data_IF_850583669695
#
_entry.id   IF_850583669695
#
_cell.length_a   1.000
_cell.length_b   1.000
_cell.length_c   1.000
_cell.angle_alpha   90.00
_cell.angle_beta   90.00
_cell.angle_gamma   90.00
#
_symmetry.space_group_name_H-M   'P 1'
#
loop_
_entity.id
_entity.type
_entity.pdbx_description
1 polymer ?
#
# COMPACT_ATOMS: atom_id res chain seq x y z
N UNK A 1 -18.69 13.24 -0.86
CA UNK A 1 -19.66 12.55 -0.89
C UNK A 1 -20.71 12.45 -1.42
N UNK A 2 -21.05 13.60 -2.50
CA UNK A 2 -22.14 13.68 -3.58
C UNK A 2 -22.27 12.25 -4.40
N UNK A 3 -20.93 11.69 -4.56
CA UNK A 3 -21.01 10.43 -5.67
C UNK A 3 -21.75 8.92 -4.69
N UNK A 4 -21.60 9.14 -3.14
CA UNK A 4 -22.18 7.86 -2.72
C UNK A 4 -23.50 8.42 -2.67
N UNK A 5 -24.59 9.63 -2.22
CA UNK A 5 -25.39 10.23 -2.07
C UNK A 5 -26.41 9.89 -3.61
N UNK A 6 -25.80 9.75 -4.76
CA UNK A 6 -26.31 9.65 -6.01
C UNK A 6 -26.69 8.11 -5.92
N UNK A 7 -25.78 7.32 -5.90
CA UNK A 7 -25.51 5.76 -5.98
C UNK A 7 -26.35 5.06 -4.80
N UNK A 8 -26.55 6.00 -4.05
CA UNK A 8 -27.47 5.02 -2.86
C UNK A 8 -26.68 4.81 -1.26
N UNK A 9 -25.39 4.86 -1.63
CA UNK A 9 -24.13 4.03 -1.10
C UNK A 9 -23.94 3.94 0.39
N UNK A 10 -23.68 3.18 1.27
CA UNK A 10 -23.95 3.48 2.42
C UNK A 10 -22.75 4.35 3.32
N UNK A 11 -21.30 4.35 2.11
CA UNK A 11 -20.70 4.77 2.67
C UNK A 11 -20.50 6.32 2.39
N UNK A 12 -21.49 6.81 3.39
CA UNK A 12 -21.47 8.24 2.52
C UNK A 12 -20.90 9.48 3.68
N UNK A 13 -19.49 9.06 4.74
CA UNK A 13 -18.38 9.74 4.91
C UNK A 13 -17.35 9.46 3.96
N UNK A 14 -16.94 10.30 3.89
CA UNK A 14 -15.24 10.91 3.45
C UNK A 14 -14.28 11.57 4.45
N UNK A 15 -13.28 10.54 4.79
CA UNK A 15 -12.01 11.45 4.78
C UNK A 15 -10.43 11.21 3.84
N UNK A 16 -10.38 12.62 3.91
CA UNK A 16 -8.92 13.32 3.04
C UNK A 16 -7.60 13.35 3.64
N UNK A 17 -6.60 12.87 3.27
CA UNK A 17 -5.63 13.26 3.99
C UNK A 17 -4.88 14.73 3.90
N UNK A 18 -3.60 14.50 3.83
CA UNK A 18 -2.89 15.68 3.26
C UNK A 18 -3.00 15.74 1.89
N UNK A 19 -3.18 17.38 1.70
CA UNK A 19 -3.24 17.54 -0.15
C UNK A 19 -2.31 17.02 -0.58
N UNK A 20 -2.39 16.37 -1.82
CA UNK A 20 -0.87 16.08 -2.96
C UNK A 20 -0.94 17.51 -3.94
N UNK A 21 0.53 17.11 -3.86
CA UNK A 21 0.79 18.32 -5.17
C UNK A 21 0.55 17.60 -6.85
N UNK A 22 0.19 16.41 -6.60
CA UNK A 22 -0.37 15.48 -7.62
C UNK A 22 -2.12 15.55 -7.67
N UNK A 23 -2.36 15.13 -8.82
CA UNK A 23 -3.92 15.03 -9.14
C UNK A 23 -4.82 14.02 -8.25
N UNK A 24 -4.05 13.58 -7.64
CA UNK A 24 -4.39 11.98 -6.91
C UNK A 24 -4.42 12.13 -5.46
N UNK A 25 -5.21 11.87 -4.84
CA UNK A 25 -5.41 11.93 -3.46
C UNK A 25 -5.77 10.50 -2.37
N UNK A 26 -5.85 10.34 -1.09
CA UNK A 26 -5.93 8.73 -0.67
C UNK A 26 -7.20 9.38 0.67
N UNK A 27 -7.97 8.75 -0.29
CA UNK A 27 -9.56 8.93 0.83
C UNK A 27 -10.10 7.78 1.61
N UNK A 28 -10.63 7.55 2.40
CA UNK A 28 -11.52 6.53 3.01
C UNK A 28 -12.81 7.23 2.71
N UNK A 29 -13.63 6.13 2.19
CA UNK A 29 -14.72 6.13 1.96
C UNK A 29 -15.22 5.17 3.08
N UNK A 30 -16.49 6.10 4.66
CA UNK A 30 -17.55 4.64 5.62
C UNK A 30 -18.39 5.19 5.68
N UNK A 31 -18.85 3.99 5.98
CA UNK A 31 -20.57 3.55 6.38
C UNK A 31 -20.88 4.68 7.60
N UNK A 32 -20.66 5.69 8.29
CA UNK A 32 -20.93 6.27 9.68
C UNK A 32 -21.29 5.65 10.54
N UNK A 33 -22.75 4.57 10.03
CA UNK A 33 -22.99 3.91 11.15
C UNK A 33 -22.25 2.90 11.77
N UNK A 34 -21.59 2.43 11.10
CA UNK A 34 -20.32 1.53 11.59
C UNK A 34 -19.41 1.50 12.11
N UNK A 35 -18.67 2.84 11.09
CA UNK A 35 -17.21 3.02 12.30
C UNK A 35 -17.19 4.45 12.09
N UNK A 36 -16.55 5.51 13.17
CA UNK A 36 -15.99 6.99 13.19
C UNK A 36 -14.43 6.87 12.65
N UNK A 37 -14.16 7.50 11.85
CA UNK A 37 -12.59 7.56 11.09
C UNK A 37 -12.57 9.03 10.97
N UNK A 38 -11.38 9.33 11.67
CA UNK A 38 -10.56 10.85 11.44
C UNK A 38 -8.94 10.72 11.42
N UNK A 39 -8.73 11.27 10.49
CA UNK A 39 -7.45 11.73 9.84
C UNK A 39 -6.61 11.82 11.29
N UNK A 40 -5.72 11.47 11.53
CA UNK A 40 -4.99 11.31 13.06
C UNK A 40 -3.75 11.04 12.60
N UNK A 41 -2.73 11.71 11.70
CA UNK A 41 -1.25 11.90 11.50
C UNK A 41 0.06 11.88 12.55
N UNK A 42 1.03 10.86 12.74
CA UNK A 42 1.43 10.31 14.09
C UNK A 42 2.87 11.09 13.91
N UNK A 43 3.81 11.41 14.77
CA UNK A 43 4.74 12.42 14.62
C UNK A 43 5.10 13.48 14.56
N UNK A 44 6.29 14.04 14.41
CA UNK A 44 6.63 15.70 14.71
C UNK A 44 6.32 16.08 13.30
N UNK A 45 5.65 17.39 13.00
CA UNK A 45 5.90 18.02 11.59
C UNK A 45 6.92 18.97 11.83
N UNK A 46 7.84 18.51 10.33
CA UNK A 46 9.01 19.16 9.91
C UNK A 46 10.29 18.23 10.63
N UNK A 47 11.04 18.25 9.55
CA UNK A 47 12.21 17.69 8.77
C UNK A 47 13.45 17.94 10.17
N UNK A 48 13.38 18.34 11.45
CA UNK A 48 14.09 18.63 12.11
C UNK A 48 14.33 16.85 13.09
N UNK A 49 15.45 16.14 13.03
CA UNK A 49 15.43 15.33 14.07
C UNK A 49 15.44 15.29 15.35
N UNK A 50 14.48 15.21 15.80
CA UNK A 50 14.48 14.55 17.39
C UNK A 50 14.91 13.22 16.98
N UNK A 51 16.27 12.74 18.32
CA UNK A 51 17.02 11.45 17.83
C UNK A 51 15.52 10.47 17.69
N UNK A 52 15.37 9.53 16.85
CA UNK A 52 14.86 8.22 17.03
C UNK A 52 13.28 8.19 16.32
N UNK A 53 13.08 9.57 16.57
CA UNK A 53 11.20 9.47 16.25
C UNK A 53 10.88 9.33 14.33
N UNK A 54 9.75 8.79 14.27
CA UNK A 54 9.35 8.77 12.93
C UNK A 54 9.14 10.15 12.67
N UNK A 55 9.35 10.58 12.06
CA UNK A 55 8.23 12.19 11.19
C UNK A 55 6.91 11.65 10.42
N UNK A 56 6.03 12.67 10.82
CA UNK A 56 4.59 12.57 10.07
C UNK A 56 4.37 12.48 8.10
N UNK A 57 4.08 11.64 7.60
CA UNK A 57 4.16 11.42 6.24
C UNK A 57 4.36 12.98 5.48
N UNK A 58 3.48 13.87 6.11
CA UNK A 58 4.02 15.08 5.05
C UNK A 58 4.94 16.03 5.37
N UNK A 59 6.32 15.06 5.65
CA UNK A 59 7.27 15.71 6.13
C UNK A 59 8.90 15.43 5.39
N UNK A 60 9.72 15.18 6.06
CA UNK A 60 11.34 14.77 5.12
C UNK A 60 11.79 13.71 5.91
N UNK A 61 11.93 12.44 5.44
CA UNK A 61 12.27 11.53 5.93
C UNK A 61 13.44 11.96 5.41
N UNK A 62 15.04 11.61 6.47
CA UNK A 62 16.45 11.57 6.27
C UNK A 62 16.55 10.07 6.59
N UNK A 63 17.28 9.30 5.62
CA UNK A 63 17.82 8.30 5.35
C UNK A 63 18.89 8.33 4.37
N UNK A 64 19.89 7.34 4.82
CA UNK A 64 20.79 6.58 4.25
C UNK A 64 20.81 5.50 3.21
N UNK A 65 20.41 5.42 2.41
CA UNK A 65 20.73 3.62 1.58
C UNK A 65 22.10 3.29 0.82
N UNK A 66 22.72 4.03 1.24
CA UNK A 66 24.23 3.80 0.42
C UNK A 66 25.42 3.61 1.54
N UNK A 67 25.05 3.81 2.42
CA UNK A 67 26.62 3.77 3.69
C UNK A 67 27.32 4.96 3.25
N UNK A 68 27.20 5.98 2.32
CA UNK A 68 27.67 6.87 1.76
C UNK A 68 27.32 8.13 3.14
N UNK A 69 28.39 8.65 3.67
CA UNK A 69 27.74 10.05 4.78
C UNK A 69 26.93 10.84 4.73
N UNK A 70 25.78 10.61 3.55
CA UNK A 70 25.19 11.90 3.20
C UNK A 70 23.49 11.03 3.29
N UNK A 71 22.79 11.46 4.12
CA UNK A 71 21.62 11.12 4.04
C UNK A 71 20.97 11.70 3.04
N UNK A 72 20.05 11.00 2.43
CA UNK A 72 19.19 11.73 1.39
C UNK A 72 17.65 11.89 1.75
N UNK A 73 17.16 12.88 1.18
CA UNK A 73 16.23 13.76 1.64
C UNK A 73 14.77 13.14 1.29
N UNK A 74 13.78 12.29 1.38
CA UNK A 74 12.71 11.31 1.18
C UNK A 74 11.33 12.59 1.50
N UNK A 75 10.92 12.14 0.49
CA UNK A 75 9.65 13.30 0.60
C UNK A 75 8.72 11.96 -0.17
N UNK A 76 6.89 11.96 0.35
CA UNK A 76 5.99 11.33 -0.19
C UNK A 76 5.55 12.34 -1.24
N UNK A 77 5.00 12.07 -2.51
CA UNK A 77 4.11 13.10 -3.42
C UNK A 77 2.59 12.91 -3.48
N UNK A 78 2.18 11.43 -2.50
CA UNK A 78 0.98 11.15 -2.16
C UNK A 78 1.38 10.49 -0.71
N UNK A 79 1.61 11.36 0.67
CA UNK A 79 1.80 11.33 1.94
C UNK A 79 0.77 9.99 1.87
N UNK A 80 0.91 9.13 2.52
CA UNK A 80 0.00 7.59 3.77
C UNK A 80 -0.46 8.50 4.25
N UNK A 81 -1.83 8.29 4.39
CA UNK A 81 -4.00 8.43 5.10
C UNK A 81 -3.20 7.81 6.23
N UNK A 82 -3.14 8.71 7.33
CA UNK A 82 -3.03 7.95 8.70
C UNK A 82 -4.61 8.33 9.50
N UNK A 83 -5.14 7.10 9.78
CA UNK A 83 -5.99 7.34 10.47
C UNK A 83 -6.28 6.46 11.73
N UNK A 84 -7.46 7.24 12.59
CA UNK A 84 -7.86 6.21 13.70
C UNK A 84 -9.21 5.91 13.72
N UNK A 85 -9.37 4.96 13.45
CA UNK A 85 -11.03 4.12 13.46
C UNK A 85 -11.57 3.62 14.93
N UNK A 86 -13.01 4.12 15.16
CA UNK A 86 -13.55 3.41 16.42
C UNK A 86 -14.67 2.77 15.38
N UNK A 87 -14.77 1.24 16.10
CA UNK A 87 -16.28 0.83 15.44
C UNK A 87 -17.38 1.19 16.36
N UNK A 88 -18.66 0.75 16.02
CA UNK A 88 -20.01 0.81 17.43
C UNK A 88 -19.46 -0.03 18.49
N UNK A 89 -19.02 -0.72 17.99
CA UNK A 89 -18.60 -1.58 19.43
C UNK A 89 -17.74 -1.74 20.53
N UNK A 90 -17.22 -0.42 20.18
CA UNK A 90 -15.90 0.66 20.76
C UNK A 90 -14.34 0.35 20.14
N UNK A 91 -14.21 -0.92 19.46
CA UNK A 91 -13.17 -1.07 18.99
C UNK A 91 -12.00 -0.46 18.19
N UNK A 92 -11.08 0.04 18.69
CA UNK A 92 -10.10 1.42 18.12
C UNK A 92 -9.32 0.35 16.89
N UNK A 93 -9.33 1.00 16.14
CA UNK A 93 -7.73 0.28 14.66
C UNK A 93 -7.19 1.54 14.55
N UNK A 94 -5.95 1.55 13.87
CA UNK A 94 -5.00 2.20 13.01
C UNK A 94 -5.30 2.18 11.88
N UNK A 95 -5.71 3.07 10.85
CA UNK A 95 -5.27 2.50 9.50
C UNK A 95 -4.21 3.33 8.78
N UNK A 96 -3.52 2.71 7.86
CA UNK A 96 -2.61 3.80 7.16
C UNK A 96 -2.61 3.03 5.43
N UNK A 97 -3.24 4.22 4.92
CA UNK A 97 -3.67 3.99 3.34
C UNK A 97 -2.42 4.37 2.61
N UNK A 98 -1.91 3.89 1.70
CA UNK A 98 -0.51 4.03 1.01
C UNK A 98 -0.77 3.72 -0.44
N UNK A 99 0.20 4.87 -1.44
CA UNK A 99 0.06 4.65 -2.58
C UNK A 99 1.86 4.91 -2.94
N UNK A 100 2.72 3.55 -2.71
CA UNK A 100 4.27 3.98 -3.10
C UNK A 100 4.35 4.49 -4.26
N UNK A 101 5.62 5.37 -4.59
CA UNK A 101 6.04 5.36 -5.55
C UNK A 101 6.18 4.00 -6.52
N UNK A 102 5.61 4.91 -7.94
CA UNK A 102 6.30 3.71 -9.15
C UNK A 102 7.20 3.50 -9.62
N UNK A 103 7.87 2.51 -10.30
CA UNK A 103 9.30 2.50 -10.11
C UNK A 103 9.61 2.58 -11.59
N UNK A 104 8.27 3.19 -12.75
CA UNK A 104 8.35 3.06 -14.30
C UNK A 104 9.62 4.03 -14.38
N UNK A 105 10.48 4.21 -15.06
CA UNK A 105 11.32 5.53 -15.89
C UNK A 105 9.98 6.57 -16.97
N UNK A 106 9.32 6.58 -16.12
CA UNK A 106 8.45 8.20 -17.08
C UNK A 106 9.54 9.26 -17.11
N UNK A 107 9.12 10.00 -18.31
CA UNK A 107 10.24 10.71 -18.94
C UNK A 107 11.70 10.59 -19.93
N UNK A 108 12.38 9.57 -19.82
CA UNK A 108 13.16 8.52 -20.01
C UNK A 108 13.54 9.41 -21.48
N UNK A 109 14.26 9.92 -22.30
CA UNK A 109 14.24 9.62 -23.50
C UNK A 109 15.20 8.93 -24.53
N UNK A 110 16.09 8.33 -23.75
CA UNK A 110 16.86 6.88 -24.08
C UNK A 110 17.01 5.68 -23.06
N UNK A 111 17.78 4.67 -23.32
CA UNK A 111 18.28 3.71 -22.33
C UNK A 111 18.62 4.00 -21.18
N UNK A 112 19.67 4.74 -21.47
CA UNK A 112 20.67 4.81 -20.20
C UNK A 112 20.18 5.56 -19.17
N UNK A 113 19.29 6.79 -19.76
CA UNK A 113 18.55 7.82 -18.81
C UNK A 113 17.39 6.72 -17.87
N UNK A 114 16.97 6.31 -19.07
CA UNK A 114 15.41 5.25 -18.35
C UNK A 114 16.17 4.22 -17.44
N UNK A 115 17.44 3.55 -17.92
CA UNK A 115 17.77 3.04 -16.63
C UNK A 115 18.48 3.77 -15.23
N UNK A 116 19.24 4.83 -15.33
CA UNK A 116 19.33 5.96 -14.23
C UNK A 116 17.93 6.21 -13.22
N UNK A 117 17.01 6.78 -14.07
CA UNK A 117 15.83 7.13 -13.39
C UNK A 117 15.16 5.73 -12.91
N UNK A 118 15.09 4.86 -13.38
CA UNK A 118 14.85 3.33 -12.87
C UNK A 118 15.29 3.08 -11.69
N UNK A 119 16.76 3.05 -11.54
CA UNK A 119 17.42 3.11 -10.51
C UNK A 119 17.03 3.97 -9.15
N UNK A 120 16.97 5.78 -9.78
CA UNK A 120 16.93 6.76 -8.50
C UNK A 120 15.25 6.23 -8.12
N UNK A 121 14.34 6.01 -8.74
CA UNK A 121 13.05 5.61 -8.94
C UNK A 121 12.97 4.28 -7.63
N UNK A 122 13.69 3.58 -7.38
CA UNK A 122 13.91 2.54 -6.76
C UNK A 122 13.85 2.64 -5.54
N UNK A 123 15.46 3.17 -5.44
CA UNK A 123 16.16 4.26 -4.25
C UNK A 123 14.84 4.56 -3.22
N UNK A 124 13.97 5.74 -4.08
CA UNK A 124 13.16 6.66 -3.62
C UNK A 124 12.47 5.52 -2.70
N UNK A 125 11.58 4.66 -3.69
CA UNK A 125 10.53 3.67 -3.04
C UNK A 125 11.17 2.65 -1.79
N UNK A 126 12.20 2.40 -1.63
CA UNK A 126 12.90 1.34 -0.38
C UNK A 126 12.40 2.47 0.30
N UNK A 127 13.35 3.35 0.35
CA UNK A 127 12.96 4.86 1.55
C UNK A 127 11.80 4.98 1.82
N UNK A 128 10.61 5.08 1.01
CA UNK A 128 9.41 4.69 1.33
C UNK A 128 8.89 4.08 2.56
N UNK A 129 8.95 2.48 1.54
CA UNK A 129 8.76 1.74 2.67
C UNK A 129 9.33 1.16 3.88
N UNK A 130 10.81 1.65 4.08
CA UNK A 130 11.94 1.75 5.38
C UNK A 130 11.01 2.54 6.25
N UNK A 131 10.55 3.93 5.82
CA UNK A 131 9.77 5.23 6.29
C UNK A 131 8.57 4.42 7.16
N UNK A 132 7.62 4.10 5.98
CA UNK A 132 6.19 3.13 6.69
C UNK A 132 6.44 2.31 7.63
N UNK A 133 7.57 1.65 6.99
CA UNK A 133 8.33 -0.01 8.05
C UNK A 133 8.07 0.44 9.53
N UNK A 134 9.27 1.71 9.87
CA UNK A 134 9.15 2.26 11.27
C UNK A 134 7.99 2.47 12.06
N UNK A 135 7.09 4.04 11.06
CA UNK A 135 5.90 4.08 11.55
C UNK A 135 4.99 2.59 11.82
N UNK A 136 5.39 1.55 11.12
CA UNK A 136 4.48 0.49 11.29
C UNK A 136 5.01 -0.42 12.97
N UNK A 137 6.22 -0.34 13.01
CA UNK A 137 6.69 -0.71 13.95
C UNK A 137 6.79 0.17 15.16
N UNK A 138 6.54 1.74 14.97
CA UNK A 138 5.79 2.50 16.37
C UNK A 138 4.26 2.19 16.81
N UNK A 139 3.60 1.42 15.92
CA UNK A 139 2.02 1.25 16.09
C UNK A 139 2.16 -0.47 16.61
N UNK A 140 2.73 -1.21 16.46
CA UNK A 140 2.94 -2.72 16.65
C UNK A 140 3.23 -2.67 17.85
N UNK A 141 4.56 -1.77 18.36
CA UNK A 141 5.08 -2.07 19.80
C UNK A 141 4.11 -1.13 20.80
N UNK A 142 2.80 -0.05 20.07
CA UNK A 142 2.16 0.59 21.08
C UNK A 142 1.22 -0.31 21.27
N UNK A 143 0.96 -1.93 20.87
CA UNK A 143 0.05 -2.42 20.72
C UNK A 143 -1.56 -2.46 20.01
N UNK A 144 -1.25 -1.20 19.15
CA UNK A 144 -2.28 -0.92 18.47
C UNK A 144 -2.57 -1.80 16.92
N UNK A 145 -3.89 -2.11 16.96
CA UNK A 145 -4.78 -2.89 15.63
C UNK A 145 -4.43 -2.22 14.63
N UNK A 146 -3.34 -2.99 13.65
CA UNK A 146 -2.91 -2.02 12.59
C UNK A 146 -3.68 -2.41 11.07
N UNK A 147 -4.17 -1.85 10.56
CA UNK A 147 -4.53 -2.32 8.82
C UNK A 147 -3.66 -1.42 8.22
N UNK A 148 -2.78 -1.64 6.96
CA UNK A 148 -2.11 -0.68 6.26
C UNK A 148 -2.08 -1.60 4.66
N UNK A 149 -3.07 -0.64 4.16
CA UNK A 149 -3.80 -1.00 2.73
C UNK A 149 -3.40 0.17 1.78
N UNK A 150 -3.36 -0.72 0.45
CA UNK A 150 -3.58 0.15 -0.87
C UNK A 150 -2.18 -0.41 -1.86
N UNK A 151 -2.13 0.70 -3.12
CA UNK A 151 -0.85 0.35 -3.91
C UNK A 151 0.85 0.31 -3.52
N UNK A 152 1.22 -1.08 -3.85
CA UNK A 152 2.89 -0.73 -3.33
C UNK A 152 3.16 -0.18 -4.21
N UNK A 153 2.96 -0.44 -5.61
CA UNK A 153 3.45 -0.51 -6.72
C UNK A 153 5.09 -1.52 -6.51
N UNK A 154 4.96 -2.33 -6.05
CA UNK A 154 5.99 -3.31 -5.88
C UNK A 154 5.59 -5.01 -5.78
N UNK A 155 6.43 -5.67 -6.44
CA UNK A 155 5.49 -7.56 -6.56
C UNK A 155 7.02 -8.60 -6.71
N UNK A 156 7.00 -9.36 -6.01
CA UNK A 156 8.34 -9.97 -6.09
C UNK A 156 8.40 -10.32 -7.44
N UNK A 157 9.88 -10.91 -8.11
CA UNK A 157 10.09 -11.05 -9.27
C UNK A 157 10.13 -10.03 -10.55
N UNK A 158 9.68 -8.86 -10.06
CA UNK A 158 9.54 -7.77 -10.71
C UNK A 158 11.06 -7.49 -11.52
N UNK A 159 12.26 -7.78 -10.23
CA UNK A 159 13.71 -6.85 -10.79
C UNK A 159 14.68 -8.25 -10.56
N UNK A 160 15.19 -7.93 -11.59
CA UNK A 160 16.86 -8.47 -11.58
C UNK A 160 17.48 -8.02 -10.47
N UNK A 161 17.08 -6.84 -10.15
CA UNK A 161 18.17 -5.58 -9.43
C UNK A 161 17.36 -6.17 -8.03
N UNK A 162 16.92 -6.91 -7.50
CA UNK A 162 16.27 -7.02 -6.25
C UNK A 162 17.64 -7.41 -5.64
N UNK A 163 18.69 -8.18 -5.98
CA UNK A 163 20.12 -8.49 -5.54
C UNK A 163 21.18 -6.81 -5.14
N UNK A 164 20.31 -6.32 -5.18
CA UNK A 164 21.48 -5.20 -4.91
C UNK A 164 21.00 -4.52 -3.40
N UNK A 165 20.14 -4.70 -3.45
CA UNK A 165 18.72 -3.92 -1.93
C UNK A 165 18.61 -5.15 -0.82
N UNK A 166 18.70 -6.24 -1.26
CA UNK A 166 18.60 -7.35 -0.36
C UNK A 166 16.94 -7.95 0.17
N UNK A 167 16.12 -6.97 -0.11
CA UNK A 167 14.69 -7.68 0.04
C UNK A 167 13.88 -6.14 -1.10
N UNK A 168 13.20 -6.82 -1.40
CA UNK A 168 11.34 -5.95 -1.73
C UNK A 168 11.00 -4.86 -0.68
N UNK A 169 10.32 -3.41 -1.17
CA UNK A 169 9.68 -2.88 -0.46
C UNK A 169 8.46 -3.18 0.53
N UNK A 170 8.09 -4.41 -0.31
CA UNK A 170 7.30 -5.27 0.05
C UNK A 170 7.50 -6.18 1.48
N UNK A 171 8.74 -6.52 1.18
CA UNK A 171 9.45 -7.16 2.67
C UNK A 171 9.65 -6.61 3.35
N UNK A 172 10.21 -5.18 3.46
CA UNK A 172 10.06 -4.26 4.23
C UNK A 172 9.54 -3.92 5.20
N UNK A 173 8.21 -3.54 4.60
CA UNK A 173 6.59 -2.85 5.09
C UNK A 173 5.87 -4.39 5.84
N UNK A 174 6.23 -5.58 5.17
CA UNK A 174 5.81 -6.73 6.47
C UNK A 174 6.86 -7.39 7.64
N UNK A 175 8.30 -6.88 7.10
CA UNK A 175 8.94 -7.39 8.63
C UNK A 175 9.47 -8.61 8.56
N UNK A 176 9.81 -9.06 7.09
CA UNK A 176 9.95 -10.64 7.58
C UNK A 176 11.32 -11.28 8.17
N UNK A 177 11.91 -10.61 8.72
CA UNK A 177 13.03 -10.76 9.25
C UNK A 177 13.22 -10.10 10.62
N UNK A 178 11.52 -9.24 10.78
CA UNK A 178 11.52 -9.30 12.44
C UNK A 178 10.92 -9.83 13.50
N UNK A 179 11.41 -10.22 14.66
CA UNK A 179 10.13 -10.69 15.12
C UNK A 179 8.61 -10.82 15.38
N UNK A 180 8.27 -11.99 15.06
CA UNK A 180 6.47 -12.55 14.92
C UNK A 180 5.36 -11.35 15.31
N UNK A 181 5.82 -11.13 16.68
CA UNK A 181 4.72 -10.25 16.91
C UNK A 181 4.89 -8.39 16.42
N UNK A 182 5.75 -8.70 15.20
CA UNK A 182 6.43 -7.26 14.62
C UNK A 182 6.06 -7.13 13.13
N UNK A 183 5.41 -8.50 13.13
CA UNK A 183 4.95 -8.81 11.16
C UNK A 183 3.71 -8.49 10.95
N UNK A 184 3.37 -8.13 10.34
CA UNK A 184 2.13 -8.13 9.39
C UNK A 184 2.48 -8.53 8.35
N UNK A 185 1.03 -9.31 8.60
CA UNK A 185 0.21 -10.47 7.75
C UNK A 185 -0.74 -9.80 6.47
N UNK A 186 -0.15 -10.77 5.37
CA UNK A 186 -1.04 -11.10 4.12
C UNK A 186 -0.98 -11.75 3.32
N UNK A 187 -1.95 -12.59 3.04
CA UNK A 187 -2.00 -14.51 2.22
C UNK A 187 -0.95 -14.12 1.20
N UNK A 188 -1.47 -12.87 0.16
CA UNK A 188 -1.09 -13.28 -1.21
C UNK A 188 0.55 -12.65 -0.86
N UNK A 189 0.85 -11.97 -0.23
CA UNK A 189 1.82 -11.58 -0.37
C UNK A 189 2.81 -12.44 0.60
N UNK A 190 2.80 -13.21 1.27
CA UNK A 190 3.17 -14.62 1.62
C UNK A 190 3.25 -15.58 1.05
N UNK A 191 2.09 -15.64 0.36
CA UNK A 191 2.43 -16.73 -1.31
C UNK A 191 3.91 -16.27 -2.30
N UNK A 192 3.70 -14.91 -2.33
CA UNK A 192 4.80 -14.48 -3.24
C UNK A 192 6.35 -14.72 -2.30
N UNK A 193 6.21 -14.47 -1.40
CA UNK A 193 7.74 -14.59 -0.69
C UNK A 193 7.99 -15.84 -1.00
N UNK A 194 7.12 -16.97 -0.51
CA UNK A 194 7.58 -18.13 -0.47
C UNK A 194 7.56 -18.80 -1.64
N UNK A 195 6.99 -18.46 -2.98
CA UNK A 195 7.02 -19.22 -3.90
C UNK A 195 7.41 -18.24 -5.21
N UNK A 196 8.93 -18.09 -5.15
CA UNK A 196 9.62 -17.83 -5.70
C UNK A 196 9.55 -17.65 -7.45
N UNK A 197 9.12 -18.60 -7.48
CA UNK A 197 8.55 -19.54 -8.90
C UNK A 197 6.67 -20.14 -9.08
N UNK A 198 5.59 -19.81 -9.62
CA UNK A 198 4.57 -20.12 -9.13
C UNK A 198 3.49 -19.42 -9.52
N UNK A 199 2.55 -19.61 -9.50
CA UNK A 199 0.81 -18.76 -10.08
C UNK A 199 0.80 -17.65 -9.20
N UNK A 200 1.26 -16.67 -8.90
CA UNK A 200 0.89 -15.20 -8.08
C UNK A 200 -0.79 -14.69 -8.35
N UNK A 201 -1.45 -14.14 -7.42
CA UNK A 201 -2.52 -13.44 -7.61
C UNK A 201 -2.44 -11.74 -8.70
N UNK A 202 -3.32 -11.73 -8.93
CA UNK A 202 -3.81 -10.40 -9.82
C UNK A 202 -4.47 -9.99 -9.35
N UNK A 203 -3.66 -8.38 -8.54
CA UNK A 203 -4.85 -7.33 -8.25
C UNK A 203 -4.60 -5.93 -9.36
N UNK A 204 -3.89 -5.89 -10.66
CA UNK A 204 -3.70 -5.21 -11.45
C UNK A 204 -3.56 -5.69 -12.77
N UNK A 205 -4.05 -4.86 -14.14
CA UNK A 205 -3.86 -5.82 -15.70
C UNK A 205 -3.13 -3.80 -16.27
N UNK A 206 -2.07 -4.61 -16.97
CA UNK A 206 -2.30 -3.36 -17.37
C UNK A 206 -1.88 -3.02 -19.46
N UNK A 207 -2.58 -2.86 -20.33
CA UNK A 207 -2.35 -2.82 -21.51
C UNK A 207 -1.29 -2.68 -22.17
N UNK A 208 -0.28 -3.68 -22.73
CA UNK A 208 0.97 -3.10 -23.26
C UNK A 208 0.68 -3.23 -25.03
N UNK A 209 0.62 -1.61 -25.70
CA UNK A 209 -0.36 -1.25 -26.74
C UNK A 209 1.17 -1.89 -28.07
N UNK A 210 2.12 -2.16 -27.99
CA UNK A 210 3.23 -2.77 -28.84
C UNK A 210 3.31 -4.15 -28.83
N UNK A 211 3.04 -4.70 -27.88
CA UNK A 211 2.87 -5.99 -27.33
C UNK A 211 1.60 -7.16 -27.51
N UNK A 212 -0.01 -5.65 -27.90
CA UNK A 212 -0.72 -6.15 -28.24
C UNK A 212 -1.46 -7.30 -26.82
N UNK A 213 -1.20 -6.97 -25.85
CA UNK A 213 -1.65 -8.10 -24.41
C UNK A 213 -1.62 -7.17 -23.36
N UNK A 214 -2.09 -7.96 -22.19
CA UNK A 214 -1.99 -7.51 -20.76
C UNK A 214 -0.35 -7.85 -20.60
N UNK A 215 -0.54 -7.11 -19.31
CA UNK A 215 0.76 -7.38 -18.26
C UNK A 215 0.31 -7.43 -17.09
N UNK A 216 0.39 -8.21 -16.36
CA UNK A 216 -0.61 -8.57 -14.80
C UNK A 216 0.31 -8.60 -13.75
N UNK A 217 0.02 -8.12 -12.50
CA UNK A 217 0.63 -7.60 -11.33
C UNK A 217 -0.17 -7.95 -10.07
N UNK A 218 0.69 -7.98 -9.11
CA UNK A 218 0.56 -8.12 -7.69
C UNK A 218 1.05 -6.50 -7.22
N UNK A 219 0.23 -5.64 -6.98
CA UNK A 219 0.31 -4.49 -6.37
C UNK A 219 -0.33 -3.68 -5.12
N UNK A 220 -1.58 -4.18 -5.17
CA UNK A 220 -2.69 -4.06 -3.78
C UNK A 220 -2.65 -4.90 -2.93
N UNK A 221 -2.25 -4.25 -1.69
CA UNK A 221 -2.07 -5.30 -0.37
C UNK A 221 -3.16 -4.85 0.47
N UNK A 222 -4.02 -5.66 1.84
CA UNK A 222 -3.97 -5.34 3.14
C UNK A 222 -3.48 -6.04 3.90
N UNK A 223 -2.20 -5.88 4.41
CA UNK A 223 -1.51 -6.30 5.59
C UNK A 223 -2.47 -5.84 6.82
N UNK A 224 -2.52 -6.63 7.51
CA UNK A 224 -2.67 -6.53 9.08
C UNK A 224 -1.74 -7.11 10.15
N UNK A 225 -1.89 -6.52 11.49
CA UNK A 225 -1.16 -6.99 12.25
C UNK A 225 -1.47 -8.45 12.92
N UNK A 226 -0.91 -8.86 13.88
CA UNK A 226 -0.54 -10.24 14.26
C UNK A 226 -1.84 -10.15 15.01
N UNK A 227 -2.48 -9.35 16.03
CA UNK A 227 -3.56 -9.41 16.54
C UNK A 227 -4.83 -9.49 15.62
N UNK A 228 -4.91 -9.08 14.69
CA UNK A 228 -5.96 -9.01 13.64
C UNK A 228 -5.77 -10.58 12.40
N UNK A 229 -4.53 -10.57 12.26
CA UNK A 229 -4.60 -11.92 11.54
C UNK A 229 -4.71 -13.33 12.31
N UNK A 230 -4.91 -13.33 13.65
CA UNK A 230 -5.39 -14.33 14.64
C UNK A 230 -6.94 -14.37 14.78
N UNK A 231 -7.88 -13.05 14.25
CA UNK A 231 -9.04 -13.62 14.10
C UNK A 231 -9.42 -14.12 12.31
N UNK A 232 -8.33 -14.72 11.96
CA UNK A 232 -8.60 -15.80 11.05
C UNK A 232 -9.10 -14.56 9.54
N UNK A 233 -9.25 -13.46 9.41
CA UNK A 233 -10.21 -12.53 8.38
C UNK A 233 -9.56 -13.27 6.76
N UNK A 234 -10.96 -12.89 6.08
CA UNK A 234 -10.85 -13.32 4.83
C UNK A 234 -10.31 -12.18 3.44
N UNK A 235 -9.51 -12.65 2.84
CA UNK A 235 -9.23 -11.47 1.54
C UNK A 235 -9.74 -12.07 0.44
N UNK A 236 -10.14 -11.09 -0.61
CA UNK A 236 -10.31 -11.48 -1.85
C UNK A 236 -9.96 -10.68 -2.55
N UNK A 237 -9.71 -11.27 -3.94
CA UNK A 237 -9.13 -10.28 -4.90
C UNK A 237 -10.22 -10.43 -5.81
N UNK A 238 -10.67 -8.96 -6.16
CA UNK A 238 -12.05 -9.43 -7.25
C UNK A 238 -11.26 -9.26 -8.56
N UNK A 239 -10.74 -10.43 -9.25
CA UNK A 239 -10.33 -10.35 -10.23
C UNK A 239 -11.45 -11.13 -11.22
N UNK A 240 -11.94 -11.13 -11.65
CA UNK A 240 -12.95 -11.78 -13.12
C UNK A 240 -12.65 -13.04 -13.48
N UNK A 241 -11.05 -13.25 -13.73
CA UNK A 241 -11.13 -14.39 -14.34
C UNK A 241 -10.47 -15.81 -13.46
N UNK A 242 -10.34 -14.86 -11.76
CA UNK A 242 -9.18 -15.58 -11.25
C UNK A 242 -10.77 -15.75 -10.32
N UNK A 243 -11.59 -15.41 -9.76
CA UNK A 243 -12.80 -15.25 -9.23
C UNK A 243 -13.88 -15.59 -9.84
N UNK A 244 -14.34 -16.77 -9.90
CA UNK A 244 -15.73 -17.91 -10.45
C UNK A 244 -17.10 -17.20 -10.02
N UNK A 245 -17.21 -16.22 -8.98
CA UNK A 245 -18.33 -15.80 -8.69
C UNK A 245 -18.48 -14.57 -9.59
N UNK A 246 -16.96 -13.54 -9.78
CA UNK A 246 -17.13 -12.49 -10.41
C UNK A 246 -17.40 -12.43 -12.15
N UNK A 247 -17.06 -13.98 -12.94
CA UNK A 247 -17.01 -14.49 -13.54
C UNK A 247 -18.68 -14.85 -14.28
N UNK A 248 -19.00 -15.14 -13.49
CA UNK A 248 -20.96 -15.93 -13.44
C UNK A 248 -21.52 -14.72 -13.31
N UNK A 249 -20.90 -13.25 -13.11
CA UNK A 249 -22.07 -12.26 -13.11
C UNK A 249 -21.97 -11.23 -14.36
N UNK A 250 -22.40 -11.60 -15.58
CA UNK A 250 -21.86 -10.28 -16.59
C UNK A 250 -21.56 -9.29 -16.57
N UNK A 251 -22.69 -8.82 -15.58
CA UNK A 251 -22.38 -6.90 -15.06
C UNK A 251 -21.02 -6.81 -14.31
N UNK A 252 -21.54 -7.41 -13.65
CA UNK A 252 -20.06 -7.12 -12.44
C UNK A 252 -18.66 -7.29 -13.16
N UNK A 253 -18.71 -8.38 -14.19
CA UNK A 253 -17.51 -9.16 -14.86
C UNK A 253 -17.18 -7.55 -15.67
N UNK A 254 -17.62 -7.08 -16.49
CA UNK A 254 -17.55 -5.99 -17.42
C UNK A 254 -17.68 -4.68 -16.63
N UNK A 255 -17.89 -4.57 -15.51
CA UNK A 255 -18.05 -3.49 -14.14
C UNK A 255 -16.09 -3.53 -13.58
N UNK A 256 -15.95 -4.36 -13.20
CA UNK A 256 -14.57 -4.72 -13.05
C UNK A 256 -13.52 -4.38 -14.16
N UNK A 257 -13.63 -4.84 -15.24
CA UNK A 257 -12.78 -4.81 -16.62
C UNK A 257 -12.73 -3.48 -16.74
N UNK A 258 -13.99 -2.64 -16.96
CA UNK A 258 -13.88 -1.11 -16.68
C UNK A 258 -13.41 -0.36 -16.10
N UNK A 259 -13.88 -0.19 -14.99
CA UNK A 259 -13.68 1.02 -13.97
C UNK A 259 -12.29 1.01 -13.56
N UNK A 260 -11.22 0.19 -13.28
CA UNK A 260 -9.80 0.58 -13.69
C UNK A 260 -9.00 -0.42 -13.75
N UNK A 261 -7.84 -0.59 -13.97
CA UNK A 261 -6.77 -0.82 -14.55
C UNK A 261 -6.18 -1.79 -13.42
N UNK A 262 -6.72 -1.82 -12.01
CA UNK A 262 -6.63 -2.29 -10.87
C UNK A 262 -8.23 -3.14 -10.04
N UNK A 263 -7.61 -4.24 -10.05
CA UNK A 263 -9.30 -4.94 -9.38
C UNK A 263 -9.24 -4.76 -7.51
N UNK A 264 -10.58 -4.62 -7.32
CA UNK A 264 -10.32 -4.38 -6.09
C UNK A 264 -9.82 -5.34 -5.02
N UNK A 265 -9.44 -5.34 -4.02
CA UNK A 265 -9.24 -5.89 -2.92
C UNK A 265 -9.74 -5.66 -1.76
N UNK A 266 -10.63 -6.86 -0.90
CA UNK A 266 -11.13 -6.51 0.06
C UNK A 266 -10.98 -7.32 1.12
N UNK A 267 -11.06 -7.17 2.08
CA UNK A 267 -10.72 -7.71 3.47
C UNK A 267 -11.70 -8.10 4.51
N UNK A 268 -12.51 -9.20 4.63
CA UNK A 268 -13.55 -9.72 6.11
C UNK A 268 -13.13 -9.53 7.17
N UNK A 269 -13.00 -8.91 7.91
CA UNK A 269 -12.59 -8.55 9.43
C UNK A 269 -13.69 -8.90 10.32
N UNK A 270 -13.64 -9.63 11.84
CA UNK A 270 -14.81 -10.05 12.67
C UNK A 270 -14.12 -9.22 13.76
N UNK A 271 -14.67 -8.31 14.27
CA UNK A 271 -14.59 -7.11 14.87
C UNK A 271 -15.51 -6.38 16.23
#
# INVERSE_FOLDING_TARGET
ERFAAHYGLRTRRAVTGFASETEQEITLLYDPDRITARHDPVGEPGGKKSEGAVPRFDSVFRYDLDVDTAPEQIRFSKPPLELAVTTTTGRKLRLIGVHIKSKAPHGARNPAEANRIAIDNRRKQRAQCVWLRQRVVEHLVAGDSLIVLGDFNDGPGLDEYERLFGHSGLEVVLGTDANPGLQLFDPHAQMTLRQRLGITPTTARFWLAPQKRYFEALLDFIMVSPDLAATAPQWRIWHPLNDPACWRVPELREALLTASDHFPVTLDLML
#
